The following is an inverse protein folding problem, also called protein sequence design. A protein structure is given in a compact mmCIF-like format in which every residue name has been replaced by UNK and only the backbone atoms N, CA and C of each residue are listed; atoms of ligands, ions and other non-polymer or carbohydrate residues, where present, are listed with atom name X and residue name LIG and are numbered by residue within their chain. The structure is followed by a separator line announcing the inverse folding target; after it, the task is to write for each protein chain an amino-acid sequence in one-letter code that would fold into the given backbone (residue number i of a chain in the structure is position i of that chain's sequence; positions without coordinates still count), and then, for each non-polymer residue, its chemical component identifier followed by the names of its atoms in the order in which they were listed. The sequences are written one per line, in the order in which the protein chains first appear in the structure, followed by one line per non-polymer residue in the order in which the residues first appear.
data_IF_372712879011
#
_entry.id   IF_372712879011
#
_cell.length_a   1.000
_cell.length_b   1.000
_cell.length_c   1.000
_cell.angle_alpha   90.00
_cell.angle_beta   90.00
_cell.angle_gamma   90.00
#
_symmetry.space_group_name_H-M   'P 1'
#
loop_
_entity.id
_entity.type
_entity.pdbx_description
1 polymer ?
#
# COMPACT_ATOMS: atom_id res chain seq x y z
N UNK A 1 -4.50 13.95 10.70
CA UNK A 1 -3.09 13.03 10.57
C UNK A 1 -3.39 11.95 10.21
N UNK A 2 -2.65 11.81 9.18
CA UNK A 2 -2.91 10.42 7.98
C UNK A 2 -2.08 9.19 8.60
N UNK A 3 -1.20 9.75 9.33
CA UNK A 3 -0.32 8.74 9.78
C UNK A 3 -0.56 7.99 11.34
N UNK A 4 -0.56 7.36 11.84
CA UNK A 4 -0.37 6.81 13.18
C UNK A 4 0.91 7.16 13.65
N UNK A 5 1.48 7.74 14.82
CA UNK A 5 2.58 7.86 15.53
C UNK A 5 2.82 6.41 16.40
N UNK A 6 3.50 6.17 16.93
CA UNK A 6 4.40 5.10 17.62
C UNK A 6 2.94 4.87 18.85
N UNK A 7 2.74 3.59 19.09
CA UNK A 7 1.27 3.34 19.95
C UNK A 7 1.42 3.13 20.98
N UNK A 8 3.19 2.98 21.65
CA UNK A 8 3.38 2.84 22.98
C UNK A 8 3.07 4.18 23.64
N UNK A 9 2.93 4.38 24.28
CA UNK A 9 2.77 5.92 25.33
C UNK A 9 4.01 6.18 26.13
N UNK A 10 4.99 5.30 26.10
CA UNK A 10 5.81 5.01 27.50
C UNK A 10 6.81 4.90 26.22
N UNK A 11 6.98 5.02 24.74
CA UNK A 11 7.87 4.75 24.12
C UNK A 11 8.68 6.52 24.37
N UNK A 12 9.95 6.36 24.37
CA UNK A 12 10.66 7.57 25.07
C UNK A 12 12.51 7.17 24.55
N UNK A 13 12.89 8.13 24.90
CA UNK A 13 14.45 8.33 24.44
C UNK A 13 15.07 9.23 24.76
N UNK A 14 16.45 9.15 25.83
CA UNK A 14 16.97 10.15 25.98
C UNK A 14 17.40 10.75 24.68
N UNK A 15 17.62 12.81 24.99
CA UNK A 15 18.42 13.14 24.33
C UNK A 15 19.01 14.18 24.37
N UNK A 16 20.27 14.67 23.61
CA UNK A 16 21.31 15.74 23.94
C UNK A 16 21.05 16.87 23.36
N UNK A 17 20.70 17.81 24.35
CA UNK A 17 20.51 18.93 24.15
C UNK A 17 21.84 20.01 23.30
N UNK A 18 23.01 20.07 23.75
CA UNK A 18 23.73 20.14 23.55
C UNK A 18 24.28 19.71 21.89
N UNK A 19 24.17 18.80 21.29
CA UNK A 19 24.55 18.19 20.01
C UNK A 19 23.29 19.11 19.13
N UNK A 20 22.01 18.94 19.54
CA UNK A 20 20.88 19.94 18.83
C UNK A 20 21.69 21.78 18.75
N UNK A 21 21.82 21.81 19.71
CA UNK A 21 22.30 23.41 19.65
C UNK A 21 23.63 23.56 18.50
N UNK A 22 24.71 22.92 18.79
CA UNK A 22 25.76 22.78 18.42
C UNK A 22 26.28 22.25 17.19
N UNK A 23 25.41 21.18 16.78
CA UNK A 23 25.73 20.41 15.62
C UNK A 23 24.16 20.67 14.78
N UNK A 24 23.55 21.50 14.72
CA UNK A 24 22.60 22.00 13.99
C UNK A 24 21.97 20.56 13.92
N UNK A 25 21.40 20.10 14.54
CA UNK A 25 20.38 18.50 14.98
C UNK A 25 19.07 18.99 15.17
N UNK A 26 18.40 19.23 13.60
CA UNK A 26 16.78 19.76 13.87
C UNK A 26 15.93 18.82 14.22
N UNK A 27 14.74 18.74 15.02
CA UNK A 27 13.83 17.79 15.97
C UNK A 27 12.64 18.59 15.66
N UNK A 28 11.86 17.44 14.47
CA UNK A 28 10.77 18.01 13.96
C UNK A 28 9.40 16.97 14.18
N UNK A 29 8.24 17.14 15.52
CA UNK A 29 7.06 16.11 15.36
C UNK A 29 6.12 16.58 14.07
N UNK A 30 6.13 15.45 12.90
CA UNK A 30 5.11 15.49 11.85
C UNK A 30 3.94 14.82 12.02
N UNK A 31 3.09 15.39 12.00
CA UNK A 31 1.71 14.43 12.36
C UNK A 31 1.23 14.19 10.91
N UNK A 32 1.82 14.20 9.72
CA UNK A 32 1.52 13.57 8.32
C UNK A 32 1.22 14.89 7.49
N UNK A 33 0.44 14.89 5.98
CA UNK A 33 0.10 15.89 5.58
C UNK A 33 -0.87 16.38 5.95
N UNK A 34 -1.21 17.71 5.14
CA UNK A 34 -1.99 18.43 4.77
C UNK A 34 -2.56 18.69 3.85
N UNK A 35 -4.24 19.31 3.39
CA UNK A 35 -4.36 19.80 1.98
C UNK A 35 -3.41 20.29 1.01
N UNK A 36 -2.73 20.75 1.30
CA UNK A 36 -1.77 21.15 0.23
C UNK A 36 -0.51 20.02 0.09
N UNK A 37 0.06 19.06 0.80
CA UNK A 37 1.03 18.16 0.58
C UNK A 37 -0.24 16.97 -0.03
N UNK A 38 -1.19 17.22 -0.10
CA UNK A 38 -2.53 16.53 -0.77
C UNK A 38 -2.50 16.55 -2.80
N UNK A 39 -2.70 17.96 -2.46
CA UNK A 39 -2.59 18.98 -3.59
C UNK A 39 -0.69 18.51 -4.65
N UNK A 40 -0.06 18.73 -3.37
CA UNK A 40 1.69 18.73 -4.59
C UNK A 40 1.72 17.15 -5.05
N UNK A 41 1.16 16.15 -4.07
CA UNK A 41 1.36 14.74 -4.31
C UNK A 41 0.95 14.44 -5.64
N UNK A 42 -0.79 14.56 -5.77
CA UNK A 42 -1.43 14.78 -7.06
C UNK A 42 -0.93 15.47 -8.37
N UNK A 43 -0.03 16.69 -8.21
CA UNK A 43 0.29 17.10 -9.01
C UNK A 43 1.62 16.55 -9.68
N UNK A 44 2.32 15.76 -8.97
CA UNK A 44 3.26 15.33 -8.48
C UNK A 44 3.39 13.81 -9.83
N UNK A 45 2.08 13.51 -8.77
CA UNK A 45 1.35 11.81 -9.61
C UNK A 45 0.93 12.35 -11.06
N UNK A 46 0.36 13.15 -11.55
CA UNK A 46 -0.25 13.81 -12.64
C UNK A 46 1.05 13.51 -13.73
N UNK A 47 2.44 14.49 -13.45
CA UNK A 47 4.08 14.71 -14.18
C UNK A 47 4.23 13.35 -14.03
N UNK A 48 3.97 12.28 -13.60
CA UNK A 48 4.58 11.26 -13.46
C UNK A 48 5.70 11.33 -12.90
N UNK A 49 6.30 12.15 -11.96
CA UNK A 49 7.23 12.26 -10.71
C UNK A 49 7.15 10.96 -10.08
N UNK A 50 6.46 10.70 -9.32
CA UNK A 50 5.86 9.75 -8.58
C UNK A 50 5.04 8.93 -9.12
N UNK A 51 5.13 7.32 -8.94
CA UNK A 51 3.99 6.35 -8.93
C UNK A 51 4.05 5.33 -7.85
N UNK A 52 2.39 6.07 -7.29
CA UNK A 52 2.27 5.32 -6.09
C UNK A 52 1.26 3.64 -6.50
N UNK A 53 1.40 3.13 -7.42
CA UNK A 53 1.64 1.93 -7.76
C UNK A 53 2.40 0.87 -7.44
N UNK A 54 3.90 1.49 -6.98
CA UNK A 54 5.27 0.99 -6.44
C UNK A 54 4.73 0.46 -4.46
N UNK A 55 3.92 0.77 -4.20
CA UNK A 55 3.39 1.05 -2.42
C UNK A 55 2.59 -0.26 -2.69
N UNK A 56 1.82 -0.70 -3.72
CA UNK A 56 1.01 -1.82 -3.58
C UNK A 56 1.30 -3.05 -3.75
N UNK A 57 0.75 -3.62 -2.52
CA UNK A 57 1.77 -5.09 -2.65
C UNK A 57 0.54 -6.09 -2.76
N UNK A 58 -0.48 -5.83 -2.58
CA UNK A 58 -1.35 -7.01 -2.35
C UNK A 58 -3.07 -6.24 -3.13
N UNK A 59 -3.58 -7.33 -3.12
CA UNK A 59 -5.03 -7.35 -3.91
C UNK A 59 -5.82 -8.32 -3.15
N UNK A 60 -7.46 -7.36 -2.62
CA UNK A 60 -8.14 -8.57 -1.96
C UNK A 60 -9.47 -7.91 -2.04
N UNK A 61 -10.38 -8.70 -1.81
CA UNK A 61 -11.97 -8.15 -2.24
C UNK A 61 -12.15 -8.11 -0.69
N UNK A 62 -13.68 -7.51 -0.40
CA UNK A 62 -14.32 -7.14 0.90
C UNK A 62 -14.31 -8.02 1.86
N UNK A 63 -14.48 -9.76 1.72
CA UNK A 63 -14.46 -10.57 2.35
C UNK A 63 -13.11 -10.45 3.17
N UNK A 64 -12.15 -10.24 2.84
CA UNK A 64 -10.66 -10.30 3.41
C UNK A 64 -10.48 -9.14 4.45
N UNK A 65 -11.18 -8.33 4.55
CA UNK A 65 -10.92 -6.93 5.82
C UNK A 65 -11.38 -6.84 6.91
N UNK A 66 -11.74 -8.18 7.34
CA UNK A 66 -11.93 -8.09 9.03
C UNK A 66 -10.08 -8.83 9.03
N UNK A 67 -10.34 -10.24 8.49
CA UNK A 67 -8.90 -10.69 9.04
C UNK A 67 -7.40 -10.30 8.79
N UNK A 68 -7.42 -9.22 7.67
CA UNK A 68 -6.52 -8.52 7.17
C UNK A 68 -6.03 -7.38 8.72
N UNK A 69 -6.70 -6.59 8.75
CA UNK A 69 -7.05 -5.35 9.68
C UNK A 69 -6.94 -6.00 11.39
N UNK A 70 -6.96 -6.78 11.74
CA UNK A 70 -6.47 -7.50 12.84
C UNK A 70 -5.26 -8.43 12.98
N UNK A 71 -4.61 -8.61 11.31
CA UNK A 71 -3.53 -9.13 11.58
C UNK A 71 -2.45 -8.41 10.36
N UNK A 72 -2.77 -6.92 10.59
CA UNK A 72 -1.93 -6.35 9.61
C UNK A 72 -0.68 -6.08 9.78
N UNK A 73 -0.12 -6.10 11.04
CA UNK A 73 1.13 -5.73 11.85
C UNK A 73 2.14 -7.15 11.33
N UNK A 74 1.50 -8.67 11.43
CA UNK A 74 2.37 -9.67 10.78
C UNK A 74 2.07 -9.96 9.16
N UNK A 75 1.36 -9.11 8.65
CA UNK A 75 1.67 -9.45 6.70
C UNK A 75 2.59 -8.45 6.89
N UNK A 76 3.48 -9.22 6.04
CA UNK A 76 4.41 -8.14 5.27
C UNK A 76 4.16 -7.44 4.44
N UNK A 77 4.69 -6.60 3.63
CA UNK A 77 4.84 -5.80 2.31
C UNK A 77 4.15 -4.32 2.47
N UNK A 78 3.67 -3.80 1.58
CA UNK A 78 3.65 -2.44 1.11
C UNK A 78 2.45 -2.11 1.75
N UNK A 79 1.30 -1.43 0.80
CA UNK A 79 0.08 -1.70 0.59
C UNK A 79 -1.05 -2.20 0.37
N UNK A 80 -2.27 -2.58 0.86
CA UNK A 80 -3.04 -3.82 0.44
C UNK A 80 -4.54 -3.27 0.51
N UNK A 81 -4.50 -2.99 -1.59
CA UNK A 81 -5.52 -2.28 -2.07
C UNK A 81 -7.10 -3.11 -1.78
N UNK A 82 -8.35 -2.83 -1.52
CA UNK A 82 -9.13 -3.48 -1.06
C UNK A 82 -10.42 -3.16 -2.42
N UNK A 83 -10.58 -4.21 -2.79
CA UNK A 83 -12.37 -3.69 -3.84
C UNK A 83 -13.30 -4.41 -3.17
N UNK A 84 -14.49 -3.32 -2.68
CA UNK A 84 -15.01 -3.34 -1.80
C UNK A 84 -16.26 -4.17 -2.38
N UNK A 85 -16.26 -4.53 -3.61
CA UNK A 85 -17.45 -5.18 -4.29
C UNK A 85 -17.08 -6.57 -4.86
N UNK A 86 -16.24 -6.96 -4.54
CA UNK A 86 -15.28 -8.61 -5.26
C UNK A 86 -15.56 -9.37 -3.81
N UNK A 87 -15.70 -10.31 -3.74
CA UNK A 87 -14.57 -11.97 -3.44
C UNK A 87 -13.46 -12.33 -3.67
N UNK A 88 -12.71 -11.77 -3.10
CA UNK A 88 -11.37 -12.23 -3.52
C UNK A 88 -10.50 -12.42 -1.88
N UNK A 89 -9.84 -13.22 -1.79
CA UNK A 89 -8.84 -12.88 -0.83
C UNK A 89 -7.48 -12.37 -0.50
N UNK A 90 -6.99 -12.06 0.46
CA UNK A 90 -5.70 -10.67 0.14
C UNK A 90 -4.48 -11.40 -0.49
N UNK A 91 -4.56 -11.18 -1.57
CA UNK A 91 -3.38 -12.05 -2.07
C UNK A 91 -1.92 -10.88 -2.56
N UNK A 92 -0.69 -11.65 -2.48
CA UNK A 92 0.42 -10.78 -3.03
C UNK A 92 0.63 -10.86 -3.87
N UNK A 93 0.49 -9.64 -5.08
CA UNK A 93 1.15 -9.55 -6.41
C UNK A 93 2.20 -10.68 -6.86
N UNK A 94 3.30 -10.99 -5.94
CA UNK A 94 4.07 -11.12 -6.36
C UNK A 94 3.48 -12.82 -6.07
N UNK A 95 2.53 -13.36 -5.58
CA UNK A 95 2.12 -14.47 -5.82
C UNK A 95 1.08 -15.02 -6.82
N UNK A 96 0.71 -14.25 -7.81
CA UNK A 96 -0.23 -14.09 -8.87
C UNK A 96 0.27 -15.62 -9.78
N UNK A 97 1.67 -15.50 -9.97
CA UNK A 97 2.41 -16.30 -10.87
C UNK A 97 1.82 -17.91 -10.81
N UNK A 98 1.92 -17.93 -9.05
CA UNK A 98 2.11 -19.36 -8.09
C UNK A 98 0.29 -19.68 -8.20
N UNK A 99 -0.95 -18.42 -8.22
CA UNK A 99 -1.84 -18.65 -8.21
C UNK A 99 -2.32 -19.17 -9.62
N UNK A 100 -2.13 -18.70 -10.40
CA UNK A 100 -2.14 -18.93 -11.82
C UNK A 100 -2.37 -20.57 -12.05
N UNK A 101 -1.32 -21.37 -11.53
CA UNK A 101 -1.35 -22.68 -11.80
C UNK A 101 -2.31 -23.45 -11.69
N UNK A 102 -3.51 -22.62 -10.87
CA UNK A 102 -4.69 -23.39 -10.34
C UNK A 102 -6.31 -22.26 -10.95
N UNK A 103 -5.93 -21.06 -10.99
CA UNK A 103 -6.42 -20.15 -11.33
C UNK A 103 -6.74 -19.29 -12.31
N UNK A 104 -7.69 -19.26 -13.64
CA UNK A 104 -7.67 -18.59 -14.57
C UNK A 104 -6.91 -16.98 -14.34
N UNK A 105 -8.13 -16.78 -13.56
CA UNK A 105 -8.16 -15.03 -13.23
C UNK A 105 -6.48 -14.38 -13.02
N UNK A 106 -6.07 -15.48 -11.39
CA UNK A 106 -4.57 -15.16 -11.22
C UNK A 106 -3.87 -15.47 -12.68
N UNK A 107 -3.81 -16.25 -13.74
CA UNK A 107 -2.95 -16.54 -14.92
C UNK A 107 -2.90 -15.19 -15.79
N UNK A 108 -4.07 -14.53 -15.80
CA UNK A 108 -4.43 -13.34 -16.73
C UNK A 108 -3.41 -11.87 -15.75
N UNK A 109 -3.68 -11.98 -14.27
CA UNK A 109 -3.14 -11.16 -13.93
C UNK A 109 -1.89 -10.85 -13.71
N UNK A 110 -0.97 -11.83 -13.60
CA UNK A 110 0.09 -12.49 -13.63
C UNK A 110 1.01 -11.86 -14.94
N UNK A 111 -0.02 -12.41 -16.50
CA UNK A 111 0.66 -11.58 -17.04
C UNK A 111 0.94 -9.95 -17.48
N UNK A 112 -0.31 -9.42 -16.75
CA UNK A 112 -0.54 -8.30 -17.20
C UNK A 112 0.37 -7.47 -15.99
N UNK A 113 0.51 -8.17 -14.56
CA UNK A 113 1.29 -7.55 -13.79
C UNK A 113 3.00 -7.45 -14.59
N UNK A 114 3.15 -8.49 -14.77
CA UNK A 114 4.92 -8.75 -16.04
C UNK A 114 5.28 -7.66 -16.91
N UNK A 115 3.86 -7.51 -17.63
CA UNK A 115 3.81 -6.33 -18.65
C UNK A 115 4.25 -4.99 -17.84
N UNK A 116 3.88 -4.90 -16.99
CA UNK A 116 3.81 -3.51 -16.11
C UNK A 116 4.90 -2.94 -15.18
N UNK A 117 6.03 -4.32 -15.27
CA UNK A 117 7.12 -4.35 -14.18
C UNK A 117 6.37 -4.98 -12.74
N UNK A 118 5.92 -5.75 -12.96
CA UNK A 118 5.36 -5.88 -11.43
C UNK A 118 4.71 -5.50 -10.50
N UNK A 119 4.11 -4.11 -11.34
CA UNK A 119 2.98 -3.30 -10.75
C UNK A 119 1.99 -3.06 -10.69
N UNK A 120 0.43 -3.15 -10.09
CA UNK A 120 -0.88 -3.04 -10.12
C UNK A 120 -0.57 -2.01 -11.20
N UNK A 121 -2.04 -2.11 -12.25
CA UNK A 121 -2.35 -0.52 -13.51
C UNK A 121 -3.65 -1.15 -13.67
N UNK A 122 -3.71 -0.17 -14.44
CA UNK A 122 -5.30 0.09 -15.02
C UNK A 122 -5.85 -0.96 -15.73
N UNK A 123 -4.97 -1.56 -16.09
CA UNK A 123 -5.31 -2.90 -17.24
C UNK A 123 -5.37 -4.04 -15.86
N UNK A 124 -4.83 -4.35 -14.86
CA UNK A 124 -4.70 -5.17 -14.14
C UNK A 124 -6.20 -5.52 -13.33
N UNK A 125 -6.91 -3.82 -12.63
CA UNK A 125 -7.92 -3.61 -12.15
C UNK A 125 -9.05 -3.95 -12.94
N UNK A 126 -9.15 -3.20 -14.34
CA UNK A 126 -10.24 -3.44 -15.00
C UNK A 126 -10.38 -4.74 -15.68
N UNK A 127 -9.08 -6.16 -15.72
CA UNK A 127 -9.68 -7.41 -15.94
C UNK A 127 -9.98 -8.05 -14.21
N UNK A 128 -9.51 -7.62 -13.51
CA UNK A 128 -10.17 -7.85 -11.85
C UNK A 128 -11.61 -7.70 -12.05
N UNK A 129 -11.97 -6.45 -11.74
CA UNK A 129 -13.48 -6.00 -11.79
C UNK A 129 -14.01 -6.49 -12.40
N UNK A 130 -14.00 -7.13 -13.88
CA UNK A 130 -14.86 -7.84 -14.72
C UNK A 130 -14.76 -9.47 -14.90
N UNK A 131 -13.46 -9.95 -14.06
CA UNK A 131 -13.33 -11.41 -14.06
C UNK A 131 -13.61 -11.86 -12.40
N UNK A 132 -13.50 -11.04 -11.44
CA UNK A 132 -13.70 -11.82 -9.83
C UNK A 132 -15.14 -11.46 -9.51
N UNK A 133 -15.24 -12.95 -8.77
CA UNK A 133 -16.88 -12.98 -7.98
C UNK A 133 -17.26 -11.78 -7.39
N UNK A 134 -18.66 -11.30 -8.05
CA UNK A 134 -18.91 -9.97 -7.37
C UNK A 134 -19.73 -10.03 -5.55
N UNK A 135 -19.75 -9.28 -4.83
CA UNK A 135 -20.25 -9.75 -3.66
C UNK A 135 -22.08 -8.57 -3.59
#
# INVERSE_FOLDING_TARGET
NFFAGPTDPKFSAMLNFYNVHYASTHIVGTSGGNTQDMIESLQMMEKNLINPAAMITHIGGLNCVVNTTLNLPKISGGKKLIYTNIDLELTAISDFKKKGKSDPLFTQLAKIVEKNNNLWSTEAEKYLLKNAKSI
#
